data_IF_470993034306
#
_entry.id   IF_470993034306
#
_cell.length_a   1.000
_cell.length_b   1.000
_cell.length_c   1.000
_cell.angle_alpha   90.00
_cell.angle_beta   90.00
_cell.angle_gamma   90.00
#
_symmetry.space_group_name_H-M   'P 1'
#
loop_
_entity.id
_entity.type
_entity.pdbx_description
1 polymer ?
#
# COMPACT_ATOMS: atom_id res chain seq x y z
N UNK A 1 -16.21 1.31 2.19
CA UNK A 1 -15.81 0.92 0.51
C UNK A 1 -14.35 0.03 0.72
N UNK A 2 -14.16 -0.58 -0.12
CA UNK A 2 -12.83 -1.60 -0.04
C UNK A 2 -11.94 -0.58 -0.44
N UNK A 3 -10.73 -0.77 0.09
CA UNK A 3 -9.17 -0.32 -0.44
C UNK A 3 -8.62 -1.06 0.03
N UNK A 4 -7.46 -1.07 -1.32
CA UNK A 4 -5.80 -1.65 -0.58
C UNK A 4 -4.96 -0.61 -0.08
N UNK A 5 -4.67 -0.90 0.82
CA UNK A 5 -3.60 -0.20 1.58
C UNK A 5 -2.80 -0.76 2.21
N UNK A 6 -1.64 0.17 1.89
CA UNK A 6 -0.28 -0.27 2.44
C UNK A 6 0.07 0.28 4.27
N UNK A 7 0.04 -1.19 4.39
CA UNK A 7 0.13 -1.25 5.91
C UNK A 7 1.23 -1.86 6.31
N UNK A 8 2.53 -1.16 7.37
CA UNK A 8 3.79 -1.82 7.71
C UNK A 8 4.01 -1.29 8.72
N UNK A 9 3.83 -1.85 10.08
CA UNK A 9 4.67 -1.34 11.39
C UNK A 9 5.97 -1.59 11.18
N UNK A 10 6.93 -0.95 12.23
CA UNK A 10 8.21 -0.70 12.56
C UNK A 10 8.72 -2.69 13.02
N UNK A 11 8.16 -3.58 13.64
CA UNK A 11 8.54 -4.46 14.10
C UNK A 11 8.68 -5.94 12.48
N UNK A 12 7.50 -5.38 12.06
CA UNK A 12 7.02 -6.09 10.89
C UNK A 12 7.99 -5.84 9.56
N UNK A 13 8.40 -4.17 9.33
CA UNK A 13 9.50 -4.09 8.49
C UNK A 13 10.80 -4.43 9.19
N UNK A 14 11.14 -4.57 10.12
CA UNK A 14 12.47 -5.54 10.80
C UNK A 14 12.25 -6.90 10.36
N UNK A 15 11.12 -7.60 10.52
CA UNK A 15 10.76 -8.77 10.16
C UNK A 15 11.19 -9.58 8.96
N UNK A 16 9.87 -8.28 7.72
CA UNK A 16 10.46 -8.28 6.53
C UNK A 16 11.92 -8.46 5.97
N UNK A 17 12.56 -6.85 6.43
CA UNK A 17 13.73 -7.12 6.38
C UNK A 17 15.12 -7.95 6.18
N UNK A 18 14.71 -9.04 7.44
CA UNK A 18 15.35 -10.28 8.13
C UNK A 18 15.25 -11.23 7.22
N UNK A 19 13.86 -11.65 6.62
CA UNK A 19 13.16 -12.85 6.27
C UNK A 19 12.75 -13.07 4.95
N UNK A 20 12.41 -11.64 4.84
CA UNK A 20 11.73 -11.52 2.93
C UNK A 20 12.62 -11.36 1.79
N UNK A 21 14.03 -11.91 1.93
CA UNK A 21 14.70 -11.93 0.90
C UNK A 21 15.46 -13.95 0.67
N UNK A 22 14.73 -14.19 1.60
CA UNK A 22 14.68 -15.80 1.67
C UNK A 22 13.66 -16.07 1.27
N UNK A 23 12.47 -15.75 1.88
CA UNK A 23 10.70 -16.25 1.70
C UNK A 23 10.01 -14.79 0.99
N UNK A 24 10.40 -14.15 -0.57
CA UNK A 24 9.50 -13.05 -0.91
C UNK A 24 7.63 -13.14 -0.72
N UNK A 25 7.66 -14.51 -0.50
CA UNK A 25 6.08 -14.21 -0.31
C UNK A 25 5.23 -13.76 1.22
N UNK A 26 6.13 -13.48 1.99
CA UNK A 26 6.07 -12.71 2.97
C UNK A 26 5.50 -11.43 2.81
N UNK A 27 5.94 -10.80 1.85
CA UNK A 27 5.55 -9.17 1.67
C UNK A 27 4.20 -9.18 1.34
N UNK A 28 3.54 -10.12 0.85
CA UNK A 28 2.29 -10.00 0.25
C UNK A 28 1.27 -11.19 0.55
N UNK A 29 1.76 -12.45 1.06
CA UNK A 29 0.71 -13.33 1.78
C UNK A 29 1.13 -13.16 3.47
N UNK A 30 0.12 -13.90 3.77
CA UNK A 30 0.23 -13.87 5.32
C UNK A 30 -0.10 -12.90 6.28
N UNK A 31 0.55 -13.00 7.55
CA UNK A 31 0.37 -12.13 8.34
C UNK A 31 1.31 -11.15 8.35
N UNK A 32 2.05 -10.99 7.77
CA UNK A 32 3.54 -9.78 7.39
C UNK A 32 3.26 -9.25 5.84
N UNK A 33 2.09 -9.35 5.46
CA UNK A 33 1.84 -9.19 4.29
C UNK A 33 2.01 -7.60 4.10
N UNK A 34 2.34 -6.92 3.55
CA UNK A 34 2.39 -5.33 3.10
C UNK A 34 1.17 -4.49 2.76
N UNK A 35 0.28 -5.34 2.46
CA UNK A 35 -0.99 -4.84 1.63
C UNK A 35 -1.84 -5.55 2.71
N UNK A 36 -2.86 -4.73 2.64
CA UNK A 36 -4.08 -5.03 3.63
C UNK A 36 -5.51 -4.73 2.61
N UNK A 37 -6.25 -5.56 2.56
CA UNK A 37 -7.89 -4.93 1.90
C UNK A 37 -8.48 -4.73 3.61
N UNK A 38 -9.04 -3.14 3.07
CA UNK A 38 -9.60 -2.58 4.44
C UNK A 38 -11.02 -1.94 4.00
N UNK A 39 -11.98 -1.74 4.99
CA UNK A 39 -13.57 -0.99 4.54
C UNK A 39 -12.49 0.54 5.36
N UNK A 40 -12.94 1.04 3.74
CA UNK A 40 -12.72 2.58 4.31
C UNK A 40 -14.16 3.78 4.38
N UNK A 41 -14.39 5.03 5.05
CA UNK A 41 -15.61 5.75 4.80
C UNK A 41 -15.41 5.82 2.99
N UNK A 42 -16.35 6.45 2.24
CA UNK A 42 -16.28 6.75 1.16
C UNK A 42 -15.52 8.48 0.98
N UNK A 43 -14.75 8.73 0.43
CA UNK A 43 -14.24 9.78 0.58
C UNK A 43 -14.57 10.96 -0.01
N UNK A 44 -14.80 12.41 0.75
CA UNK A 44 -15.14 13.31 0.56
C UNK A 44 -14.42 14.18 -0.45
N UNK A 45 -14.99 14.98 -0.75
CA UNK A 45 -14.41 16.38 -1.49
C UNK A 45 -13.61 17.15 -0.47
N UNK A 46 -12.90 17.47 -0.73
CA UNK A 46 -11.82 18.22 0.21
C UNK A 46 -12.12 19.66 0.51
N UNK A 47 -12.51 20.02 -1.36
CA UNK A 47 -12.81 21.75 -1.78
C UNK A 47 -13.69 21.46 -2.87
N UNK A 48 -14.06 22.29 -3.43
CA UNK A 48 -15.37 22.65 -4.89
C UNK A 48 -14.15 22.68 -6.00
N UNK A 49 -12.64 22.53 -6.02
CA UNK A 49 -11.90 21.96 -7.33
C UNK A 49 -11.79 20.76 -7.24
N UNK A 50 -11.96 19.87 -6.48
CA UNK A 50 -11.89 18.28 -6.32
C UNK A 50 -13.07 17.80 -7.02
N UNK A 51 -12.88 16.85 -8.01
CA UNK A 51 -13.85 15.49 -8.59
C UNK A 51 -13.77 14.09 -7.93
N UNK A 52 -14.75 13.78 -7.64
CA UNK A 52 -14.78 12.05 -7.21
C UNK A 52 -14.40 11.10 -8.30
N UNK A 53 -13.17 10.33 -8.53
CA UNK A 53 -13.34 9.30 -9.54
C UNK A 53 -14.24 8.19 -8.85
N UNK A 54 -14.71 6.86 -9.64
CA UNK A 54 -14.47 6.00 -9.94
C UNK A 54 -13.73 5.43 -10.47
N UNK A 55 -13.02 4.30 -9.64
CA UNK A 55 -12.00 3.46 -10.44
C UNK A 55 -12.36 2.18 -10.49
N UNK A 56 -12.69 2.07 -12.10
CA UNK A 56 -13.00 0.53 -12.89
C UNK A 56 -11.81 -0.27 -12.84
N UNK A 57 -10.47 0.15 -13.44
CA UNK A 57 -9.02 -0.57 -13.04
C UNK A 57 -7.98 0.34 -12.54
N UNK A 58 -7.18 -0.30 -11.97
CA UNK A 58 -6.05 0.03 -11.33
C UNK A 58 -4.87 -0.77 -12.17
N UNK A 59 -3.80 0.21 -12.41
CA UNK A 59 -2.94 -0.76 -12.65
C UNK A 59 -1.93 -0.73 -12.11
N UNK A 60 -0.84 -1.59 -11.84
CA UNK A 60 0.38 -2.22 -10.74
C UNK A 60 1.66 -1.16 -11.41
N UNK A 61 2.23 -0.41 -11.18
CA UNK A 61 3.26 0.25 -11.81
C UNK A 61 4.59 -0.57 -10.79
N UNK A 62 5.68 -0.33 -11.49
CA UNK A 62 7.08 -0.89 -10.87
C UNK A 62 7.42 -0.24 -9.47
N UNK A 63 6.85 1.05 -9.23
CA UNK A 63 7.18 1.70 -8.08
C UNK A 63 6.76 1.04 -6.74
N UNK A 64 4.70 0.55 -6.88
CA UNK A 64 4.64 0.13 -6.56
C UNK A 64 4.90 -1.64 -5.93
N UNK A 65 5.59 -2.36 -6.73
CA UNK A 65 6.48 -3.50 -6.61
C UNK A 65 7.70 -3.00 -5.27
N UNK A 66 7.87 -1.91 -5.67
CA UNK A 66 9.21 -1.80 -4.98
C UNK A 66 8.78 -1.37 -3.22
N UNK A 67 7.65 -0.60 -3.29
CA UNK A 67 7.00 -0.03 -2.16
C UNK A 67 6.65 -1.42 -1.41
N UNK A 68 5.79 -2.36 -2.04
CA UNK A 68 5.40 -3.27 -1.26
C UNK A 68 6.75 -4.62 -0.56
N UNK A 69 7.52 -4.50 -1.81
CA UNK A 69 8.43 -5.34 -1.49
C UNK A 69 9.68 -5.13 -0.83
N UNK A 70 9.64 -3.09 0.25
CA UNK A 70 10.25 -2.19 1.46
C UNK A 70 11.47 -2.31 0.39
N UNK A 71 11.74 -1.96 -0.58
CA UNK A 71 12.80 -1.22 -1.29
C UNK A 71 12.48 0.09 -1.41
N UNK A 72 11.87 0.92 -1.14
CA UNK A 72 11.94 2.48 -1.03
C UNK A 72 11.34 2.78 0.48
N UNK A 73 12.05 3.87 0.46
CA UNK A 73 12.38 4.57 2.00
C UNK A 73 10.95 4.41 2.01
N UNK A 74 10.57 4.91 3.94
CA UNK A 74 9.26 4.30 4.16
C UNK A 74 8.30 5.57 4.00
N UNK A 75 9.37 6.55 3.97
CA UNK A 75 9.04 8.16 4.00
C UNK A 75 8.15 8.29 2.30
N UNK A 76 8.26 7.30 1.28
CA UNK A 76 8.01 7.51 0.00
C UNK A 76 6.87 6.74 0.14
N UNK A 77 6.24 6.29 0.84
CA UNK A 77 4.67 5.43 0.87
C UNK A 77 3.65 6.97 0.28
N UNK A 78 3.69 7.36 0.92
CA UNK A 78 2.33 9.09 0.56
C UNK A 78 2.53 9.09 -0.84
N UNK A 79 3.38 8.91 -1.70
CA UNK A 79 3.65 9.37 -2.95
C UNK A 79 3.64 8.22 -3.42
N UNK A 80 3.63 7.09 -3.58
CA UNK A 80 3.59 6.23 -4.27
C UNK A 80 2.14 5.03 -3.88
N UNK A 81 0.76 5.43 -3.36
CA UNK A 81 -0.30 5.17 -2.67
C UNK A 81 -1.12 5.86 -3.26
N UNK A 82 -0.98 5.73 -5.30
CA UNK A 82 -2.06 6.57 -5.78
C UNK A 82 -2.78 5.02 -6.33
N UNK A 83 -3.67 4.70 -6.50
CA UNK A 83 -5.41 4.97 -5.77
C UNK A 83 -4.87 4.14 -4.12
N UNK A 84 -4.51 3.92 -3.62
CA UNK A 84 -4.11 3.54 -2.34
C UNK A 84 -4.45 4.64 -1.10
N UNK A 85 -5.43 4.71 -1.04
CA UNK A 85 -6.07 5.48 0.02
C UNK A 85 -5.31 5.24 1.49
N UNK A 86 -4.23 6.14 1.60
CA UNK A 86 -3.04 5.69 3.39
C UNK A 86 -4.42 6.07 4.22
#
# INVERSE_FOLDING_TARGET
MKALQFSVSVPQFAALKALGSIAKRLYYDGPLATMRLVDIPEPTLPSSDWAKVRTFLCGLCGSDVNLVLLRESPTSSPFTSFPCTL
#
